data_IF_149984284676
#
_entry.id   IF_149984284676
#
_cell.length_a   1.000
_cell.length_b   1.000
_cell.length_c   1.000
_cell.angle_alpha   90.00
_cell.angle_beta   90.00
_cell.angle_gamma   90.00
#
_symmetry.space_group_name_H-M   'P 1'
#
loop_
_entity.id
_entity.type
_entity.pdbx_description
1 polymer ?
#
# COMPACT_ATOMS: atom_id res chain seq x y z
N UNK A 1 -22.58 1.44 -5.35
CA UNK A 1 -21.68 2.58 -5.12
C UNK A 1 -20.55 2.26 -4.79
N UNK A 2 -19.36 3.36 -5.37
CA UNK A 2 -18.23 3.57 -5.60
C UNK A 2 -17.57 3.83 -4.14
N UNK A 3 -17.47 3.03 -3.70
CA UNK A 3 -16.11 3.28 -1.97
C UNK A 3 -14.48 3.03 -2.26
N UNK A 4 -14.04 3.49 -1.92
CA UNK A 4 -12.36 2.99 -1.63
C UNK A 4 -11.88 3.12 -0.05
N UNK A 5 -11.18 1.92 0.47
CA UNK A 5 -10.32 2.10 1.68
C UNK A 5 -9.76 3.24 2.11
N UNK A 6 -9.93 3.96 2.97
CA UNK A 6 -9.45 4.99 3.60
C UNK A 6 -8.54 4.70 4.97
N UNK A 7 -7.80 5.54 5.18
CA UNK A 7 -7.21 5.49 6.99
C UNK A 7 -8.27 5.78 7.70
N UNK A 8 -8.16 5.34 8.84
CA UNK A 8 -8.77 5.44 9.89
C UNK A 8 -9.63 6.66 10.61
N UNK A 9 -8.70 7.86 10.40
CA UNK A 9 -9.01 9.04 11.00
C UNK A 9 -9.64 9.75 9.34
N UNK A 10 -9.67 9.29 8.66
CA UNK A 10 -9.49 10.30 7.06
C UNK A 10 -11.58 10.39 7.17
N UNK A 11 -12.61 9.76 7.83
CA UNK A 11 -13.63 10.44 7.78
C UNK A 11 -13.71 11.30 8.78
N UNK A 12 -12.78 11.52 9.64
CA UNK A 12 -12.87 12.55 11.16
C UNK A 12 -11.98 13.76 10.37
N UNK A 13 -11.45 14.02 9.36
CA UNK A 13 -10.49 15.05 8.68
C UNK A 13 -11.66 15.57 7.83
N UNK A 14 -12.42 15.00 7.05
CA UNK A 14 -13.19 15.05 6.03
C UNK A 14 -14.50 15.90 6.74
N UNK A 15 -14.68 15.47 8.15
CA UNK A 15 -15.98 16.02 8.70
C UNK A 15 -15.50 17.54 9.19
N UNK A 16 -14.10 17.76 9.68
CA UNK A 16 -13.42 18.41 10.25
C UNK A 16 -13.38 19.87 8.71
N UNK A 17 -12.58 19.37 8.04
CA UNK A 17 -12.36 20.32 6.65
C UNK A 17 -13.01 20.49 5.42
N UNK A 18 -14.33 19.72 5.43
CA UNK A 18 -15.26 19.89 4.72
C UNK A 18 -16.17 20.16 5.25
N UNK A 19 -17.02 19.94 6.47
CA UNK A 19 -17.87 20.23 6.90
C UNK A 19 -19.35 19.24 6.67
N UNK A 20 -18.75 18.05 6.13
CA UNK A 20 -19.61 17.45 5.96
C UNK A 20 -19.77 15.81 6.02
N UNK A 21 -20.34 15.37 6.69
CA UNK A 21 -20.54 13.71 7.37
C UNK A 21 -20.20 12.76 6.06
N UNK A 22 -19.46 11.97 5.76
CA UNK A 22 -18.99 10.62 4.67
C UNK A 22 -19.71 9.79 5.10
N UNK A 23 -20.07 8.89 3.78
CA UNK A 23 -20.87 7.57 4.35
C UNK A 23 -19.53 6.68 4.66
N UNK A 24 -19.84 5.97 5.69
CA UNK A 24 -18.94 4.68 5.84
C UNK A 24 -19.42 3.58 6.61
N UNK A 25 -18.76 2.24 6.47
CA UNK A 25 -19.19 0.91 6.39
C UNK A 25 -17.99 0.67 7.17
N UNK A 26 -18.22 -0.17 8.29
CA UNK A 26 -17.04 -1.43 8.53
C UNK A 26 -16.95 -2.41 7.69
N UNK A 27 -15.60 -2.87 7.21
CA UNK A 27 -15.48 -3.93 6.43
C UNK A 27 -15.84 -5.19 7.62
N UNK A 28 -15.98 -6.45 6.92
CA UNK A 28 -15.79 -7.31 7.08
C UNK A 28 -14.34 -8.06 7.34
N UNK A 29 -13.86 -9.22 7.82
CA UNK A 29 -12.32 -9.66 7.71
C UNK A 29 -12.08 -9.89 5.40
N UNK A 30 -13.18 -10.46 5.23
CA UNK A 30 -12.76 -10.63 3.90
C UNK A 30 -13.34 -9.84 2.96
N UNK A 31 -14.09 -8.71 3.50
CA UNK A 31 -14.02 -7.48 2.17
C UNK A 31 -12.42 -6.65 2.55
N UNK A 32 -12.31 -6.65 4.01
CA UNK A 32 -11.55 -5.56 4.09
C UNK A 32 -9.88 -6.29 3.44
N UNK A 33 -9.69 -7.41 3.32
CA UNK A 33 -8.14 -7.83 3.14
C UNK A 33 -8.58 -7.83 0.94
N UNK A 34 -9.72 -7.98 0.29
CA UNK A 34 -9.52 -7.48 -0.58
C UNK A 34 -9.78 -5.97 -1.67
N UNK A 35 -9.92 -5.33 -0.12
CA UNK A 35 -10.19 -3.34 -0.65
C UNK A 35 -8.65 -3.19 -0.03
N UNK A 36 -8.09 -4.06 0.72
CA UNK A 36 -6.35 -3.99 1.24
C UNK A 36 -5.18 -3.86 -0.55
N UNK A 37 -6.32 -5.42 -0.73
CA UNK A 37 -5.46 -5.65 -2.23
C UNK A 37 -5.43 -4.91 -3.02
N UNK A 38 -6.48 -4.01 -3.45
CA UNK A 38 -7.04 -3.05 -4.58
C UNK A 38 -6.40 -1.96 -4.24
N UNK A 39 -5.99 -1.45 -2.77
CA UNK A 39 -5.23 -0.06 -2.21
C UNK A 39 -4.07 -0.24 -2.69
N UNK A 40 -3.36 -1.76 -2.31
CA UNK A 40 -2.11 -1.52 -2.98
C UNK A 40 -1.87 -1.26 -4.00
N UNK A 41 -2.45 -1.86 -5.22
CA UNK A 41 -2.51 -1.65 -7.10
C UNK A 41 -2.54 -0.13 -7.01
N UNK A 42 -3.91 0.01 -6.41
CA UNK A 42 -4.15 1.88 -6.79
C UNK A 42 -2.87 2.71 -6.20
N UNK A 43 -2.41 2.57 -4.74
CA UNK A 43 -0.84 3.49 -4.41
C UNK A 43 -0.14 3.04 -5.50
N UNK A 44 0.59 1.61 -5.67
CA UNK A 44 1.20 1.34 -6.65
C UNK A 44 1.42 1.66 -8.20
N UNK A 45 -0.21 2.24 -8.66
CA UNK A 45 -0.10 2.87 -9.97
C UNK A 45 -0.13 4.38 -9.22
N UNK A 46 -0.57 5.32 -8.45
CA UNK A 46 -0.15 6.73 -8.21
C UNK A 46 1.32 6.93 -7.86
N UNK A 47 2.46 5.84 -7.46
CA UNK A 47 3.85 5.97 -6.93
C UNK A 47 4.34 6.06 -8.45
N UNK A 48 3.41 4.88 -9.61
CA UNK A 48 4.28 5.19 -10.90
C UNK A 48 4.13 6.10 -11.57
N UNK A 49 3.13 7.26 -10.76
CA UNK A 49 2.84 7.99 -12.07
C UNK A 49 3.01 9.62 -10.85
N UNK A 50 4.24 9.30 -10.01
CA UNK A 50 4.27 10.22 -9.02
C UNK A 50 5.30 11.19 -9.53
N UNK A 51 5.04 12.90 -9.07
CA UNK A 51 6.41 13.25 -9.01
C UNK A 51 7.43 13.00 -8.03
N UNK A 52 8.46 13.40 -8.38
CA UNK A 52 9.68 13.22 -7.09
C UNK A 52 9.16 13.83 -5.89
N UNK A 53 8.54 15.30 -5.72
CA UNK A 53 7.62 15.05 -4.42
C UNK A 53 6.74 15.04 -4.10
N UNK A 54 5.97 14.25 -4.71
CA UNK A 54 4.40 13.49 -3.95
C UNK A 54 4.83 11.83 -4.10
N UNK A 55 5.83 11.72 -4.63
CA UNK A 55 6.52 9.83 -4.61
C UNK A 55 6.92 9.53 -3.12
N UNK A 56 7.25 10.26 -2.10
CA UNK A 56 7.52 9.47 -0.60
C UNK A 56 6.08 9.33 -0.14
N UNK A 57 4.88 10.28 -0.68
CA UNK A 57 3.46 10.08 0.08
C UNK A 57 2.92 8.63 -0.30
N UNK A 58 3.33 8.09 -1.65
CA UNK A 58 2.94 7.50 -2.07
C UNK A 58 3.70 5.81 -1.22
N UNK A 59 5.11 5.96 -1.44
CA UNK A 59 5.75 4.97 -0.57
C UNK A 59 5.15 5.26 0.36
N UNK A 60 5.19 5.55 0.92
CA UNK A 60 4.76 5.47 2.76
C UNK A 60 3.33 5.23 2.68
N UNK A 61 2.32 5.16 1.83
CA UNK A 61 0.99 4.31 1.93
C UNK A 61 1.42 2.94 1.73
N UNK A 62 2.32 2.53 0.37
CA UNK A 62 2.26 1.62 -0.21
C UNK A 62 3.40 0.95 1.15
N UNK A 63 4.10 1.07 2.29
CA UNK A 63 4.55 0.55 3.34
C UNK A 63 3.39 0.10 3.91
N UNK A 64 2.96 1.39 4.90
CA UNK A 64 1.39 1.10 5.70
C UNK A 64 0.54 -0.10 4.91
N UNK A 65 0.32 -0.26 3.59
CA UNK A 65 -0.61 -1.24 3.29
C UNK A 65 0.79 -2.94 3.44
N UNK A 66 1.58 -2.60 3.25
CA UNK A 66 2.28 -4.13 3.58
C UNK A 66 2.58 -4.63 4.99
N UNK A 67 2.54 -3.43 5.75
CA UNK A 67 1.79 -3.59 7.08
C UNK A 67 0.81 -4.10 7.39
N UNK A 68 0.05 -3.57 6.98
CA UNK A 68 -1.24 -4.24 7.40
C UNK A 68 -1.57 -5.58 6.96
N UNK A 69 -1.09 -5.81 5.81
CA UNK A 69 -1.38 -7.53 4.94
C UNK A 69 0.04 -8.18 5.97
N UNK A 70 0.99 -7.85 6.33
CA UNK A 70 1.39 -8.61 7.09
C UNK A 70 0.84 -8.85 8.61
N UNK A 71 -0.45 -8.52 9.38
CA UNK A 71 -0.84 -8.49 10.23
C UNK A 71 -2.15 -9.20 9.49
N UNK A 72 -2.62 -9.19 8.65
CA UNK A 72 -3.98 -10.25 8.30
C UNK A 72 -2.99 -11.87 8.01
N UNK A 73 -2.37 -11.68 7.47
CA UNK A 73 -1.63 -12.99 7.06
C UNK A 73 -0.43 -13.64 7.94
N UNK A 74 -0.47 -12.96 9.44
CA UNK A 74 0.35 -13.23 10.10
C UNK A 74 1.61 -13.27 10.12
N UNK A 75 2.34 -12.68 9.10
CA UNK A 75 3.74 -12.68 8.65
C UNK A 75 4.36 -12.11 9.47
N UNK A 76 5.83 -12.09 9.68
CA UNK A 76 6.83 -11.04 10.39
C UNK A 76 7.42 -10.40 9.47
N UNK A 77 7.43 -9.06 9.41
CA UNK A 77 8.29 -8.08 8.80
C UNK A 77 9.84 -8.42 8.45
N UNK A 78 10.37 -8.89 9.62
CA UNK A 78 11.87 -9.98 9.17
C UNK A 78 11.70 -10.99 8.42
N UNK A 79 10.72 -11.64 8.27
CA UNK A 79 10.56 -12.76 6.91
C UNK A 79 10.00 -12.47 5.68
N UNK A 80 9.85 -11.08 4.96
CA UNK A 80 9.88 -10.19 4.00
C UNK A 80 11.29 -9.86 3.87
N UNK A 81 11.80 -9.06 4.89
CA UNK A 81 13.49 -8.76 4.81
C UNK A 81 14.35 -9.86 4.31
N UNK A 82 14.55 -11.31 4.83
CA UNK A 82 15.16 -12.14 4.76
C UNK A 82 14.83 -12.96 2.95
N UNK A 83 13.64 -12.41 2.68
CA UNK A 83 12.92 -13.65 1.70
C UNK A 83 13.65 -11.99 0.84
N UNK A 84 13.77 -10.84 0.79
CA UNK A 84 14.31 -9.82 -0.06
C UNK A 84 16.16 -9.62 -0.08
N UNK A 85 16.76 -10.68 1.15
CA UNK A 85 17.96 -10.53 0.95
C UNK A 85 18.49 -12.02 0.27
N UNK A 86 17.87 -13.09 0.32
CA UNK A 86 17.70 -14.22 -0.32
C UNK A 86 17.82 -13.74 -1.71
N UNK A 87 17.08 -13.21 -2.54
CA UNK A 87 16.53 -12.78 -3.51
C UNK A 87 17.80 -12.09 -3.91
N UNK A 88 18.06 -10.84 -3.26
CA UNK A 88 18.85 -10.18 -3.52
C UNK A 88 20.35 -10.89 -3.95
N UNK A 89 20.75 -11.69 -3.16
CA UNK A 89 22.04 -12.57 -3.26
C UNK A 89 22.40 -13.55 -4.18
N UNK A 90 20.98 -14.27 -4.21
CA UNK A 90 20.67 -15.09 -5.76
C UNK A 90 20.83 -14.46 -7.18
N UNK A 91 19.98 -13.09 -6.98
CA UNK A 91 19.60 -12.86 -7.87
C UNK A 91 20.13 -11.13 -8.85
N UNK A 92 20.92 -11.02 -7.75
CA UNK A 92 21.23 -9.46 -7.75
C UNK A 92 20.47 -8.44 -7.27
N UNK A 93 20.40 -7.02 -7.44
CA UNK A 93 19.27 -6.16 -7.25
C UNK A 93 19.36 -5.15 -8.86
N UNK A 94 19.00 -4.12 -8.80
CA UNK A 94 18.54 -2.82 -9.76
C UNK A 94 19.64 -2.13 -9.47
N UNK A 95 20.33 -2.40 -8.75
CA UNK A 95 21.95 -1.33 -9.26
C UNK A 95 22.25 -1.07 -10.08
N UNK A 96 22.58 -2.38 -11.70
CA UNK A 96 23.07 -2.21 -12.21
C UNK A 96 22.10 -1.90 -13.76
N UNK A 97 21.24 -1.13 -13.51
CA UNK A 97 20.22 -0.70 -14.33
C UNK A 97 19.85 -1.69 -15.78
N UNK A 98 19.44 -2.92 -15.27
CA UNK A 98 19.94 -3.80 -17.05
C UNK A 98 18.42 -4.20 -16.78
N UNK A 99 18.04 -3.66 -18.48
CA UNK A 99 16.61 -4.16 -18.74
C UNK A 99 16.50 -5.15 -19.69
N UNK A 100 16.20 -6.23 -19.94
CA UNK A 100 16.30 -7.10 -20.16
C UNK A 100 15.08 -7.41 -21.95
N UNK A 101 15.41 -7.09 -23.10
CA UNK A 101 14.84 -7.06 -24.41
C UNK A 101 14.62 -8.65 -25.12
N UNK A 102 13.73 -9.08 -25.23
CA UNK A 102 13.29 -10.23 -25.74
C UNK A 102 12.28 -10.22 -27.21
#
# INVERSE_FOLDING_TARGET
MKGKLVRDRIPEIIEKNDKRKPRTKKLSRREFERELRKKLVEEASEASKATHLSLPEELADIEEIIDALCKIYKLKRSTITKIKNIKRAKRGSFKKRIFLIT
#
